data_IF_766708524682
#
_entry.id   IF_766708524682
#
_cell.length_a   1.000
_cell.length_b   1.000
_cell.length_c   1.000
_cell.angle_alpha   90.00
_cell.angle_beta   90.00
_cell.angle_gamma   90.00
#
_symmetry.space_group_name_H-M   'P 1'
#
loop_
_entity.id
_entity.type
_entity.pdbx_description
1 polymer ?
#
# COMPACT_ATOMS: atom_id res chain seq x y z
N UNK A 1 0.41 9.66 13.96
CA UNK A 1 0.12 9.28 12.62
C UNK A 1 -0.13 10.62 12.02
N UNK A 2 -0.24 10.87 10.79
CA UNK A 2 -0.35 12.21 9.89
C UNK A 2 -1.50 12.08 9.10
N UNK A 3 -2.62 12.35 9.44
CA UNK A 3 -4.06 12.59 9.36
C UNK A 3 -4.41 13.38 8.40
N UNK A 4 -3.26 14.14 8.11
CA UNK A 4 -3.10 15.56 7.30
C UNK A 4 -3.33 14.90 5.84
N UNK A 5 -3.20 13.98 5.78
CA UNK A 5 -2.79 13.11 4.51
C UNK A 5 -4.08 12.29 3.66
N UNK A 6 -5.09 12.71 4.96
CA UNK A 6 -6.50 12.33 4.36
C UNK A 6 -7.57 13.71 4.28
N UNK A 7 -8.52 13.64 3.52
CA UNK A 7 -9.34 14.03 3.26
C UNK A 7 -10.20 14.02 4.86
N UNK A 8 -10.69 14.91 5.22
CA UNK A 8 -11.98 15.06 6.52
C UNK A 8 -12.95 13.60 6.27
N UNK A 9 -13.89 13.86 4.76
CA UNK A 9 -14.69 12.55 4.38
C UNK A 9 -14.07 11.76 4.63
N UNK A 10 -12.86 10.93 4.51
CA UNK A 10 -11.77 9.59 4.97
C UNK A 10 -11.72 9.61 6.17
N UNK A 11 -11.55 10.56 7.13
CA UNK A 11 -11.77 10.43 8.27
C UNK A 11 -12.75 9.69 8.78
N UNK A 12 -14.28 10.78 8.59
CA UNK A 12 -14.98 10.02 9.17
C UNK A 12 -15.85 9.12 8.56
N UNK A 13 -15.32 8.75 7.23
CA UNK A 13 -15.84 7.13 6.52
C UNK A 13 -14.68 6.21 7.83
N UNK A 14 -13.75 6.64 7.82
CA UNK A 14 -12.85 5.91 8.90
C UNK A 14 -13.51 5.10 10.09
N UNK A 15 -13.91 6.10 10.52
CA UNK A 15 -14.21 6.55 12.00
C UNK A 15 -15.79 5.60 11.89
N UNK A 16 -16.52 5.94 10.82
CA UNK A 16 -17.46 5.33 10.87
C UNK A 16 -17.80 3.52 10.97
N UNK A 17 -17.10 3.18 9.97
CA UNK A 17 -17.04 1.98 9.62
C UNK A 17 -15.77 1.18 10.86
N UNK A 18 -15.09 1.64 11.51
CA UNK A 18 -14.05 0.44 12.72
C UNK A 18 -15.18 0.16 13.34
N UNK A 19 -15.94 -0.07 13.82
CA UNK A 19 -16.78 -0.96 14.65
C UNK A 19 -16.60 -2.58 14.00
N UNK A 20 -16.82 -2.11 12.75
CA UNK A 20 -17.38 -3.52 11.54
C UNK A 20 -16.21 -4.49 11.31
N UNK A 21 -14.96 -3.77 11.25
CA UNK A 21 -13.51 -3.64 10.92
C UNK A 21 -12.57 -4.79 11.85
N UNK A 22 -13.30 -5.30 12.52
CA UNK A 22 -12.24 -5.99 13.98
C UNK A 22 -11.17 -7.20 13.54
N UNK A 23 -11.61 -7.67 12.31
CA UNK A 23 -11.24 -8.77 11.28
C UNK A 23 -9.93 -8.00 9.94
N UNK A 24 -10.35 -6.94 9.90
CA UNK A 24 -9.44 -5.96 8.72
C UNK A 24 -8.42 -5.70 9.24
N UNK A 25 -7.63 -5.34 8.70
CA UNK A 25 -6.75 -3.99 8.95
C UNK A 25 -6.36 -2.93 7.07
N UNK A 26 -6.59 -1.89 7.70
CA UNK A 26 -5.91 -0.86 7.20
C UNK A 26 -4.58 -1.08 6.08
N UNK A 27 -4.19 -1.35 4.71
CA UNK A 27 -2.84 -1.23 4.25
C UNK A 27 -3.01 -0.40 3.12
N UNK A 28 -1.82 -1.20 1.99
CA UNK A 28 -2.04 -0.21 0.51
C UNK A 28 -1.28 1.35 0.76
N UNK A 29 -1.58 1.81 0.10
CA UNK A 29 -1.27 3.97 -0.44
C UNK A 29 -1.31 4.40 0.88
N UNK A 30 -2.61 4.10 1.44
CA UNK A 30 -3.49 4.96 2.63
C UNK A 30 -2.64 4.49 3.65
N UNK A 31 -2.57 2.74 4.31
CA UNK A 31 -1.94 2.84 5.01
C UNK A 31 -0.21 3.00 5.64
N UNK A 32 0.17 3.43 4.17
CA UNK A 32 1.54 3.81 4.52
C UNK A 32 1.41 5.54 4.46
N UNK A 33 0.74 6.19 3.72
CA UNK A 33 0.66 7.75 4.08
C UNK A 33 0.43 7.82 5.06
N UNK A 34 -0.37 7.13 6.10
CA UNK A 34 -0.46 8.07 7.33
C UNK A 34 0.54 7.85 8.53
N UNK A 35 1.58 6.63 7.93
CA UNK A 35 2.68 6.71 8.77
C UNK A 35 3.74 7.26 8.34
N UNK A 36 3.75 7.93 7.10
CA UNK A 36 5.35 8.38 6.85
C UNK A 36 4.84 10.06 6.29
N UNK A 37 3.73 10.33 6.03
CA UNK A 37 3.22 11.94 5.98
C UNK A 37 3.75 12.24 4.33
N UNK A 38 4.05 11.71 3.28
CA UNK A 38 5.00 11.84 2.56
C UNK A 38 3.95 12.08 1.44
N UNK A 39 2.43 12.03 0.80
CA UNK A 39 1.90 12.23 0.41
C UNK A 39 0.17 12.03 0.52
N UNK A 40 -0.79 12.91 0.01
CA UNK A 40 -2.02 12.68 -0.09
C UNK A 40 -2.77 11.05 -0.40
N UNK A 41 -3.70 10.71 0.33
CA UNK A 41 -4.14 9.63 0.01
C UNK A 41 -5.53 9.62 -0.07
N UNK A 42 -6.40 9.06 -1.18
CA UNK A 42 -8.24 9.34 -1.05
C UNK A 42 -8.80 8.00 -0.88
N UNK A 43 -8.05 6.58 -1.34
CA UNK A 43 -8.77 5.28 -1.02
C UNK A 43 -8.43 4.77 0.36
N UNK A 44 -9.47 3.94 0.57
CA UNK A 44 -9.55 3.18 1.96
C UNK A 44 -9.35 1.30 1.86
N UNK A 45 -7.94 1.18 1.78
CA UNK A 45 -7.69 -0.42 1.08
C UNK A 45 -7.42 -1.28 2.58
N UNK A 46 -8.74 -2.37 2.77
CA UNK A 46 -8.76 -3.15 4.16
C UNK A 46 -8.64 -4.70 3.23
N UNK A 47 -7.45 -4.89 4.26
CA UNK A 47 -7.52 -6.21 3.74
C UNK A 47 -7.80 -7.69 5.13
N UNK A 48 -8.43 -8.74 4.78
CA UNK A 48 -8.90 -9.53 6.04
C UNK A 48 -7.74 -11.07 5.87
N UNK A 49 -7.05 -11.50 6.54
CA UNK A 49 -6.84 -12.86 6.62
C UNK A 49 -7.63 -13.94 6.48
N UNK A 50 -8.47 -13.55 7.02
CA UNK A 50 -10.12 -14.56 7.44
C UNK A 50 -10.74 -14.02 6.09
N UNK A 51 -11.64 -15.50 5.65
CA UNK A 51 -12.46 -15.31 4.54
C UNK A 51 -14.11 -14.60 5.36
N UNK A 52 -14.30 -13.86 4.61
CA UNK A 52 -15.60 -12.84 5.05
C UNK A 52 -16.80 -12.82 4.06
N UNK A 53 -18.09 -12.94 4.85
CA UNK A 53 -19.32 -12.81 4.03
C UNK A 53 -19.39 -11.83 3.54
N UNK A 54 -19.50 -11.13 1.59
CA UNK A 54 -19.62 -10.20 1.55
C UNK A 54 -20.91 -9.24 1.65
N UNK A 55 -21.90 -10.06 1.77
CA UNK A 55 -23.18 -9.80 1.67
C UNK A 55 -23.52 -9.51 3.30
N UNK A 56 -23.05 -9.85 4.28
CA UNK A 56 -23.07 -9.48 5.67
C UNK A 56 -22.47 -8.59 5.96
N UNK A 57 -21.22 -8.14 5.36
CA UNK A 57 -20.15 -6.76 5.62
C UNK A 57 -20.81 -5.67 4.56
N UNK A 58 -21.24 -5.88 3.59
CA UNK A 58 -21.93 -4.74 2.83
C UNK A 58 -23.10 -4.37 3.78
N UNK A 59 -24.08 -5.13 4.33
CA UNK A 59 -25.17 -4.75 4.99
C UNK A 59 -25.21 -3.95 6.79
N UNK A 60 -23.92 -4.15 6.85
CA UNK A 60 -23.64 -3.54 8.12
C UNK A 60 -22.67 -2.24 7.54
N UNK A 61 -22.25 -2.20 6.61
CA UNK A 61 -21.55 -0.67 6.02
C UNK A 61 -22.59 -0.27 5.28
N UNK A 62 -23.42 -0.59 4.51
CA UNK A 62 -24.35 0.28 3.95
C UNK A 62 -24.03 1.39 2.87
N UNK A 63 -23.34 0.93 2.36
CA UNK A 63 -22.32 2.17 1.29
C UNK A 63 -23.28 2.83 0.44
N UNK A 64 -22.47 3.86 0.22
CA UNK A 64 -24.04 4.85 -1.24
C UNK A 64 -23.74 4.13 -2.52
N UNK A 65 -22.49 3.75 -2.76
CA UNK A 65 -22.76 2.41 -4.07
C UNK A 65 -21.64 1.70 -3.76
N UNK A 66 -22.20 0.47 -4.64
CA UNK A 66 -22.01 -1.22 -4.50
C UNK A 66 -21.02 -1.19 -5.89
N UNK A 67 -19.36 -1.22 -6.03
CA UNK A 67 -19.00 -0.96 -7.35
C UNK A 67 -18.88 -2.32 -8.12
N UNK A 68 -18.22 -3.66 -7.02
CA UNK A 68 -18.22 -4.75 -6.91
C UNK A 68 -18.30 -5.75 -5.52
N UNK A 69 -19.06 -6.46 -5.79
CA UNK A 69 -18.93 -7.49 -4.51
C UNK A 69 -19.00 -8.88 -5.09
N UNK A 70 -18.45 -9.82 -4.55
CA UNK A 70 -17.65 -11.45 -4.87
C UNK A 70 -16.97 -11.58 -3.77
N UNK A 71 -17.32 -13.10 -3.31
CA UNK A 71 -16.30 -13.34 -2.35
C UNK A 71 -15.29 -13.13 -2.57
N UNK A 72 -14.95 -12.78 -1.07
CA UNK A 72 -13.51 -12.38 -0.85
C UNK A 72 -13.19 -11.45 -1.21
N UNK A 73 -14.24 -10.12 -1.72
CA UNK A 73 -13.52 -9.04 -2.75
C UNK A 73 -15.24 -7.92 -2.29
N UNK A 74 -14.72 -6.45 -2.07
CA UNK A 74 -15.43 -5.94 -2.27
C UNK A 74 -15.10 -4.18 -2.35
N UNK A 75 -15.52 -3.90 -3.59
CA UNK A 75 -15.00 -2.80 -3.81
C UNK A 75 -16.35 -1.61 -3.93
N UNK A 76 -16.30 -0.52 -3.25
CA UNK A 76 -17.78 0.21 -3.09
C UNK A 76 -17.33 1.39 -2.80
N UNK A 77 -18.54 2.73 -2.69
CA UNK A 77 -18.03 3.92 -2.08
C UNK A 77 -19.11 4.73 -1.53
N UNK A 78 -18.20 5.06 -0.02
CA UNK A 78 -19.23 5.72 0.82
C UNK A 78 -18.59 7.43 1.03
N UNK A 79 -19.53 8.36 0.92
CA UNK A 79 -19.30 9.81 0.80
C UNK A 79 -18.48 10.16 -0.03
N UNK A 80 -18.23 10.06 -1.11
CA UNK A 80 -17.31 9.88 -2.38
C UNK A 80 -16.13 9.08 -2.20
N UNK A 81 -15.83 8.50 -0.90
CA UNK A 81 -14.49 7.81 -0.43
C UNK A 81 -14.43 6.21 -1.11
N UNK A 82 -13.89 5.71 -1.81
CA UNK A 82 -13.63 4.12 -2.44
C UNK A 82 -13.02 3.19 -1.56
N UNK A 83 -13.53 2.33 -1.40
CA UNK A 83 -13.61 1.87 0.05
C UNK A 83 -13.02 0.11 -0.98
N UNK A 84 -11.69 -0.42 -0.60
CA UNK A 84 -11.65 -1.76 -1.06
C UNK A 84 -11.50 -3.11 0.66
N UNK A 85 -12.59 -4.01 0.14
CA UNK A 85 -11.89 -4.66 1.43
C UNK A 85 -11.68 -6.27 0.65
N UNK A 86 -10.96 -6.78 1.23
CA UNK A 86 -9.63 -7.89 0.35
C UNK A 86 -9.91 -9.12 1.08
N UNK A 87 -9.70 -10.46 0.78
CA UNK A 87 -9.33 -11.65 1.57
C UNK A 87 -7.67 -11.71 0.79
N UNK A 88 -6.81 -11.61 1.99
CA UNK A 88 -5.84 -11.87 1.34
C UNK A 88 -4.76 -12.80 2.28
N UNK A 89 -4.62 -13.90 1.75
CA UNK A 89 -4.21 -15.21 2.51
C UNK A 89 -2.45 -15.10 3.15
N UNK A 90 -1.80 -13.80 2.71
CA UNK A 90 -0.07 -13.73 2.92
C UNK A 90 -0.31 -12.97 4.35
N UNK A 91 0.34 -13.99 5.41
CA UNK A 91 0.43 -13.20 6.63
C UNK A 91 1.22 -11.90 6.77
N UNK A 92 0.89 -11.33 7.92
CA UNK A 92 1.59 -10.04 8.44
C UNK A 92 2.84 -10.68 8.85
N UNK A 93 3.87 -9.92 8.66
CA UNK A 93 5.45 -10.53 9.27
C UNK A 93 5.40 -9.68 10.41
N UNK A 94 4.81 -8.20 10.50
CA UNK A 94 4.77 -7.04 11.92
C UNK A 94 4.02 -7.18 12.11
N UNK A 95 3.42 -7.33 13.43
CA UNK A 95 2.31 -6.79 14.50
C UNK A 95 1.86 -5.57 13.69
N UNK A 96 -0.07 -5.34 13.55
CA UNK A 96 -0.19 -4.29 13.36
C UNK A 96 -0.37 -2.91 14.28
N UNK A 97 -0.34 -2.26 14.00
CA UNK A 97 -0.47 -0.70 14.85
C UNK A 97 -1.58 -0.15 14.54
N UNK A 98 -1.89 0.69 16.12
CA UNK A 98 -3.80 1.05 15.81
C UNK A 98 -3.44 2.49 15.40
N UNK A 99 -4.51 2.86 14.80
CA UNK A 99 -4.84 4.26 14.08
C UNK A 99 -6.27 4.21 14.72
N UNK A 100 -7.20 5.10 15.86
CA UNK A 100 -8.07 5.11 16.06
C UNK A 100 -8.11 3.84 16.80
N UNK A 101 -9.32 3.59 15.75
CA UNK A 101 -10.32 1.93 16.23
C UNK A 101 -9.57 0.87 15.65
N UNK A 102 -9.23 1.32 14.33
CA UNK A 102 -8.31 0.90 13.04
C UNK A 102 -7.17 0.01 13.46
N UNK A 103 -7.11 -1.76 12.92
CA UNK A 103 -5.97 -1.93 13.23
C UNK A 103 -4.89 -2.05 11.40
N UNK A 104 -4.12 -0.98 11.58
CA UNK A 104 -2.96 -0.75 10.39
C UNK A 104 -1.82 -1.51 10.32
N UNK A 105 -1.54 -2.07 9.16
CA UNK A 105 -0.26 -2.91 8.58
C UNK A 105 0.92 -1.95 9.06
N UNK A 106 1.93 -2.72 9.29
CA UNK A 106 3.09 -2.16 9.71
C UNK A 106 3.73 -1.44 8.53
N UNK A 107 4.28 -0.33 8.55
CA UNK A 107 4.89 -0.08 7.16
C UNK A 107 5.85 -0.91 6.47
N UNK A 108 6.39 -1.90 7.18
CA UNK A 108 7.63 -2.47 6.50
C UNK A 108 6.76 -3.43 6.11
N UNK A 109 5.55 -4.25 6.15
CA UNK A 109 4.64 -5.12 6.01
C UNK A 109 4.01 -4.33 4.34
N UNK A 110 3.60 -2.93 4.44
CA UNK A 110 3.49 -2.26 2.83
C UNK A 110 4.39 -2.44 2.06
N UNK A 111 5.83 -1.77 2.76
CA UNK A 111 7.07 -1.82 1.86
C UNK A 111 7.11 -3.11 0.69
N UNK A 112 6.76 -4.04 1.20
CA UNK A 112 7.13 -5.58 0.95
C UNK A 112 6.28 -5.63 0.30
N UNK A 113 4.66 -5.11 -0.01
CA UNK A 113 3.92 -5.17 -0.81
C UNK A 113 4.07 -4.29 -1.72
N UNK A 114 4.31 -3.32 -1.69
CA UNK A 114 4.85 -2.46 -2.73
C UNK A 114 6.19 -3.14 -3.45
N UNK A 115 6.75 -3.55 -3.57
CA UNK A 115 7.81 -4.73 -4.77
C UNK A 115 7.02 -5.29 -5.22
N UNK A 116 5.76 -6.17 -4.58
CA UNK A 116 5.04 -6.84 -5.21
C UNK A 116 4.11 -5.95 -6.44
N UNK A 117 3.49 -5.07 -5.43
CA UNK A 117 2.80 -4.18 -7.05
C UNK A 117 2.99 -3.70 -7.38
N UNK A 118 4.38 -3.10 -7.73
CA UNK A 118 5.40 -2.56 -8.61
C UNK A 118 5.54 -3.73 -9.74
N UNK A 119 5.95 -4.74 -9.40
CA UNK A 119 5.81 -6.05 -10.23
C UNK A 119 4.43 -6.87 -11.12
N UNK A 120 3.24 -5.91 -10.26
CA UNK A 120 1.80 -6.49 -10.65
C UNK A 120 1.27 -5.45 -11.57
N UNK A 121 1.84 -4.46 -11.40
CA UNK A 121 0.98 -3.49 -12.18
C UNK A 121 1.76 -2.05 -12.59
N UNK A 122 2.86 -1.57 -11.89
CA UNK A 122 4.22 -1.04 -12.33
C UNK A 122 3.31 0.76 -11.93
N UNK A 123 2.35 0.84 -10.99
CA UNK A 123 1.33 2.01 -10.42
C UNK A 123 2.63 3.20 -10.63
N UNK A 124 2.76 4.39 -10.43
CA UNK A 124 3.51 5.94 -10.37
C UNK A 124 3.44 5.38 -8.49
N UNK A 125 2.38 5.98 -8.20
CA UNK A 125 2.23 5.77 -6.59
C UNK A 125 2.92 4.81 -5.94
N UNK A 126 3.15 3.42 -6.61
CA UNK A 126 3.81 2.40 -5.89
C UNK A 126 5.36 2.85 -5.68
N UNK A 127 5.87 3.02 -7.06
CA UNK A 127 6.91 3.87 -7.07
C UNK A 127 7.17 4.52 -5.87
N UNK A 128 6.67 5.85 -5.47
CA UNK A 128 6.76 7.23 -4.89
C UNK A 128 6.66 6.81 -3.58
N UNK A 129 6.01 6.14 -3.52
CA UNK A 129 5.56 4.96 -1.77
C UNK A 129 6.84 4.29 -1.82
N UNK A 130 7.13 3.60 -2.77
CA UNK A 130 8.70 2.41 -1.96
C UNK A 130 9.84 3.42 -1.67
N UNK A 131 10.03 4.75 -2.35
CA UNK A 131 10.94 5.62 -2.80
C UNK A 131 10.83 6.37 -1.03
N UNK A 132 9.68 6.66 -0.75
CA UNK A 132 9.48 7.23 0.31
C UNK A 132 9.66 6.50 1.36
N UNK A 133 9.46 5.37 1.55
CA UNK A 133 10.38 4.19 2.53
C UNK A 133 12.20 4.33 2.27
N UNK A 134 12.33 4.09 0.93
CA UNK A 134 13.92 4.15 0.81
C UNK A 134 14.49 5.27 1.63
N UNK A 135 14.00 7.06 1.32
CA UNK A 135 14.60 8.02 1.65
C UNK A 135 14.72 8.55 3.24
N UNK A 136 13.30 7.56 3.52
CA UNK A 136 12.98 8.05 4.63
C UNK A 136 13.13 7.41 6.49
N UNK A 137 13.41 5.73 5.77
CA UNK A 137 13.55 5.19 7.15
C UNK A 137 14.56 4.44 7.02
N UNK A 138 14.40 3.67 5.77
CA UNK A 138 15.75 2.19 5.97
C UNK A 138 16.37 2.46 4.76
N UNK A 139 17.73 1.32 4.51
CA UNK A 139 18.31 1.48 2.88
C UNK A 139 17.93 0.64 2.10
N UNK A 140 18.13 0.24 0.86
CA UNK A 140 17.73 -0.69 -0.01
C UNK A 140 17.95 -1.96 0.52
N UNK A 141 18.74 -2.86 1.54
CA UNK A 141 19.08 -3.72 1.62
C UNK A 141 18.19 -4.40 2.28
N UNK A 142 18.15 -3.39 3.56
CA UNK A 142 16.97 -3.69 4.40
C UNK A 142 15.49 -3.81 4.19
N UNK A 143 15.48 -2.79 3.34
CA UNK A 143 14.01 -3.01 2.00
C UNK A 143 14.03 -4.39 1.75
N UNK A 144 14.98 -4.95 1.15
CA UNK A 144 15.28 -6.51 0.50
C UNK A 144 14.59 -7.08 1.68
N UNK A 145 15.73 -7.08 2.88
CA UNK A 145 15.54 -8.43 3.65
C UNK A 145 13.78 -8.30 4.32
N UNK A 146 13.10 -6.97 4.35
CA UNK A 146 11.74 -7.34 4.88
C UNK A 146 11.09 -7.85 3.42
N UNK A 147 11.12 -7.17 2.31
CA UNK A 147 10.74 -8.52 1.44
C UNK A 147 10.78 -9.67 1.40
N UNK A 148 12.18 -10.56 1.76
CA UNK A 148 12.08 -11.65 2.01
C UNK A 148 11.57 -12.58 3.04
N UNK A 149 11.72 -11.57 4.11
CA UNK A 149 10.73 -11.74 5.32
C UNK A 149 9.57 -12.23 5.07
N UNK A 150 9.06 -11.39 4.85
CA UNK A 150 6.94 -11.26 4.27
C UNK A 150 6.85 -12.38 3.02
N UNK A 151 7.84 -12.67 2.06
CA UNK A 151 7.25 -13.32 0.93
C UNK A 151 8.14 -14.71 0.41
N UNK A 152 8.89 -15.41 1.85
CA UNK A 152 9.66 -16.41 1.40
C UNK A 152 9.23 -17.88 1.46
N UNK A 153 7.76 -17.67 1.76
CA UNK A 153 7.36 -18.99 0.75
C UNK A 153 6.04 -18.94 0.02
N UNK A 154 6.12 -17.43 -0.87
CA UNK A 154 4.91 -17.02 -1.46
C UNK A 154 5.47 -17.01 -3.08
N UNK A 155 6.39 -18.18 -3.45
CA UNK A 155 6.70 -18.54 -5.00
C UNK A 155 7.23 -17.31 -5.31
N UNK A 156 7.21 -15.35 -5.60
CA UNK A 156 7.30 -14.81 -5.56
C UNK A 156 8.38 -15.06 -6.55
N UNK A 157 8.10 -14.57 -7.94
CA UNK A 157 9.71 -14.49 -8.80
C UNK A 157 10.33 -12.83 -8.76
N UNK A 158 11.45 -13.07 -7.74
CA UNK A 158 12.55 -12.62 -7.07
C UNK A 158 13.04 -11.81 -8.17
N UNK A 159 13.39 -12.17 -9.57
CA UNK A 159 13.73 -11.81 -10.29
C UNK A 159 12.83 -10.35 -11.69
N UNK A 160 11.42 -11.22 -11.72
CA UNK A 160 10.78 -10.03 -12.22
C UNK A 160 10.42 -8.97 -11.08
N UNK A 161 10.53 -8.96 -9.88
CA UNK A 161 10.26 -8.03 -9.31
C UNK A 161 11.49 -7.02 -9.70
N UNK A 162 12.39 -7.78 -9.42
CA UNK A 162 14.02 -6.88 -9.24
C UNK A 162 13.84 -6.14 -10.89
N UNK A 163 13.65 -6.89 -12.21
CA UNK A 163 13.48 -5.91 -13.44
C UNK A 163 12.47 -4.85 -13.33
N UNK A 164 10.57 -5.23 -13.11
CA UNK A 164 10.28 -4.44 -12.54
C UNK A 164 10.72 -2.79 -11.80
N UNK A 165 11.26 -3.09 -11.19
CA UNK A 165 12.04 -1.85 -10.00
C UNK A 165 12.54 -0.65 -11.57
N UNK A 166 13.17 -0.94 -12.43
CA UNK A 166 13.48 -0.22 -13.38
C UNK A 166 12.35 0.06 -15.03
N UNK A 167 11.08 -0.61 -14.86
CA UNK A 167 10.62 -0.33 -15.37
C UNK A 167 9.36 0.33 -15.21
N UNK A 168 9.63 1.58 -15.90
CA UNK A 168 8.40 3.01 -15.91
C UNK A 168 7.52 2.96 -16.73
N UNK A 169 7.17 1.88 -17.77
CA UNK A 169 6.59 2.62 -18.99
C UNK A 169 5.10 2.94 -18.24
N UNK A 170 4.42 1.97 -17.64
CA UNK A 170 3.15 1.85 -17.00
C UNK A 170 2.64 3.22 -16.08
N UNK A 171 3.83 3.73 -15.27
CA UNK A 171 3.87 4.61 -14.59
C UNK A 171 4.19 5.38 -15.20
N UNK A 172 4.96 5.89 -16.52
CA UNK A 172 5.03 7.20 -16.99
C UNK A 172 3.91 8.08 -17.78
N UNK A 173 2.64 7.44 -17.92
CA UNK A 173 1.30 7.66 -18.40
C UNK A 173 0.02 8.10 -17.20
N UNK A 174 0.74 7.87 -15.79
CA UNK A 174 0.02 8.61 -14.57
C UNK A 174 0.14 9.20 -13.86
N UNK A 175 -1.12 9.81 -13.57
CA UNK A 175 -1.04 11.77 -13.09
C UNK A 175 0.20 11.54 -11.38
N UNK A 176 0.89 12.26 -11.61
CA UNK A 176 1.96 12.71 -10.21
C UNK A 176 0.98 12.73 -9.08
N UNK A 177 1.44 11.64 -7.89
CA UNK A 177 0.63 11.87 -6.75
C UNK A 177 0.98 13.35 -6.01
N UNK A 178 -0.77 13.71 -5.63
CA UNK A 178 -0.06 14.82 -4.44
C UNK A 178 1.33 14.49 -3.32
N UNK A 179 1.94 15.61 -3.66
CA UNK A 179 3.43 14.84 -2.61
C UNK A 179 2.78 15.78 -1.14
N UNK A 180 3.21 15.87 -0.03
CA UNK A 180 3.59 16.71 1.24
C UNK A 180 5.21 16.99 1.41
N UNK A 181 5.90 15.80 0.93
CA UNK A 181 7.40 16.41 1.14
C UNK A 181 7.22 17.18 -0.50
N UNK A 182 8.49 18.16 -0.17
CA UNK A 182 8.84 18.67 -1.35
C UNK A 182 10.58 18.35 -1.72
N UNK A 183 10.76 19.39 -2.82
CA UNK A 183 12.68 19.74 -3.04
C UNK A 183 12.45 18.86 -4.44
N UNK A 184 13.63 18.91 -5.09
CA UNK A 184 14.05 18.27 -6.25
C UNK A 184 14.30 16.85 -6.49
N UNK A 185 14.59 16.29 -5.42
CA UNK A 185 15.00 14.93 -4.89
C UNK A 185 13.43 14.18 -5.09
N UNK A 186 12.13 14.61 -4.89
CA UNK A 186 10.85 13.97 -5.22
C UNK A 186 10.03 14.45 -6.38
N UNK A 187 10.75 15.06 -7.44
CA UNK A 187 10.96 14.81 -8.86
C UNK A 187 10.87 13.30 -9.51
N UNK A 188 10.02 13.12 -10.75
CA UNK A 188 9.58 11.92 -10.87
C UNK A 188 10.91 11.51 -11.44
N UNK A 189 11.85 12.16 -12.00
CA UNK A 189 12.51 12.05 -12.97
C UNK A 189 14.13 11.51 -11.84
N UNK A 190 14.20 11.98 -10.59
CA UNK A 190 14.84 11.74 -9.51
C UNK A 190 14.20 10.67 -9.06
N UNK A 191 13.07 10.31 -8.79
CA UNK A 191 13.19 8.82 -8.04
C UNK A 191 13.42 7.57 -9.08
N UNK A 192 12.62 7.83 -10.81
CA UNK A 192 13.29 7.23 -11.78
C UNK A 192 14.91 6.56 -11.44
N UNK A 193 15.75 7.89 -11.54
CA UNK A 193 17.06 7.28 -11.20
C UNK A 193 17.75 6.91 -9.88
N UNK A 194 17.14 7.34 -8.91
CA UNK A 194 17.69 6.39 -7.77
C UNK A 194 17.41 5.03 -7.95
N UNK A 195 16.09 4.40 -8.43
CA UNK A 195 16.25 3.40 -8.60
C UNK A 195 17.14 2.28 -9.89
N UNK A 196 17.27 2.97 -10.90
CA UNK A 196 18.32 3.01 -11.51
C UNK A 196 19.76 2.75 -11.13
N UNK A 197 20.11 3.57 -10.31
CA UNK A 197 21.28 3.60 -9.62
C UNK A 197 21.52 3.12 -8.26
N UNK A 198 20.32 2.72 -7.92
CA UNK A 198 20.67 1.24 -6.67
C UNK A 198 20.49 -0.14 -7.36
N UNK A 199 19.99 -0.52 -8.53
CA UNK A 199 19.56 -1.78 -9.28
C UNK A 199 20.46 -2.93 -8.69
N UNK A 200 21.82 -2.45 -8.68
CA UNK A 200 22.98 -3.71 -8.35
C UNK A 200 23.10 -4.02 -6.83
N UNK A 201 22.41 -3.15 -5.86
CA UNK A 201 22.13 -3.32 -4.20
C UNK A 201 20.58 -3.78 -4.42
N UNK A 202 19.31 -3.65 -5.03
CA UNK A 202 18.19 -4.36 -5.14
C UNK A 202 18.55 -5.74 -5.61
N UNK A 203 19.33 -5.58 -6.57
CA UNK A 203 19.67 -7.10 -7.26
C UNK A 203 20.29 -8.45 -5.92
N UNK A 204 21.64 -7.81 -5.71
CA UNK A 204 22.14 -8.05 -4.25
C UNK A 204 21.18 -8.67 -3.18
N UNK A 205 20.22 -7.83 -2.87
CA UNK A 205 19.73 -7.99 -1.81
C UNK A 205 17.94 -8.86 -2.03
N UNK A 206 17.51 -8.81 -3.19
CA UNK A 206 16.21 -10.47 -3.81
C UNK A 206 16.91 -11.27 -3.85
N UNK A 207 17.90 -11.35 -4.64
CA UNK A 207 18.08 -12.74 -5.55
C UNK A 207 19.63 -13.16 -4.17
N UNK A 208 20.18 -12.29 -3.58
CA UNK A 208 21.08 -13.59 -2.49
C UNK A 208 20.84 -13.59 -1.34
#
# INVERSE_FOLDING_TARGET
MFENVLSKEAIEVADAISPFLKDFYLAGGTGLAIQLGHRVSMDLDFFSQTPFESETLLYKLSPDKIITAREGTIHCEQKGIKLSFLFYREPLAYPVILWKELSVADWKDITAEKFKAISQRGSKRDFYDLYAVLKMKITVEEACEIFRKRFNLSGINKYHVLKSLVFFEDAEVEPEPILHVKGRDWEWVSVKSYFEDNIKKFEKGLLL
#
